data_IF_098203777999
#
_entry.id   IF_098203777999
#
_cell.length_a   1.000
_cell.length_b   1.000
_cell.length_c   1.000
_cell.angle_alpha   90.00
_cell.angle_beta   90.00
_cell.angle_gamma   90.00
#
_symmetry.space_group_name_H-M   'P 1'
#
loop_
_entity.id
_entity.type
_entity.pdbx_description
1 polymer ?
#
# COMPACT_ATOMS: atom_id res chain seq x y z
N UNK A 1 13.54 19.54 -66.80
CA UNK A 1 13.42 18.31 -66.24
C UNK A 1 14.11 18.63 -64.54
N UNK A 2 14.26 19.55 -64.28
CA UNK A 2 14.62 20.20 -63.22
C UNK A 2 13.98 20.05 -61.85
N UNK A 3 12.46 20.46 -61.94
CA UNK A 3 11.43 20.98 -61.04
C UNK A 3 11.39 19.62 -60.48
N UNK A 4 10.81 18.55 -60.44
CA UNK A 4 10.36 16.93 -59.44
C UNK A 4 11.39 16.58 -58.75
N UNK A 5 12.76 17.21 -58.91
CA UNK A 5 13.96 16.41 -57.95
C UNK A 5 13.72 17.21 -56.18
N UNK A 6 13.35 18.43 -56.62
CA UNK A 6 13.26 18.96 -54.88
C UNK A 6 11.66 19.01 -54.77
N UNK A 7 10.93 18.46 -55.07
CA UNK A 7 9.88 18.13 -54.32
C UNK A 7 10.12 16.83 -53.23
N UNK A 8 10.44 16.08 -54.01
CA UNK A 8 10.88 14.51 -53.89
C UNK A 8 11.77 14.55 -52.62
N UNK A 9 12.83 15.18 -52.30
CA UNK A 9 13.43 15.35 -50.76
C UNK A 9 12.86 16.13 -50.00
N UNK A 10 11.86 17.17 -50.17
CA UNK A 10 10.88 17.39 -48.91
C UNK A 10 9.83 16.71 -48.75
N UNK A 11 9.56 15.40 -49.18
CA UNK A 11 8.56 14.61 -48.76
C UNK A 11 9.12 13.22 -47.64
N UNK A 12 10.77 13.19 -48.37
CA UNK A 12 11.74 12.13 -47.27
C UNK A 12 11.88 12.50 -46.22
N UNK A 13 12.11 13.65 -45.63
CA UNK A 13 12.31 14.70 -44.67
C UNK A 13 10.96 14.43 -43.72
N UNK A 14 9.84 14.70 -44.15
CA UNK A 14 8.86 14.24 -43.07
C UNK A 14 8.41 12.86 -42.19
N UNK A 15 9.12 12.50 -42.78
CA UNK A 15 8.91 11.13 -42.64
C UNK A 15 9.77 10.14 -41.45
N UNK A 16 10.30 11.21 -40.82
CA UNK A 16 11.15 11.05 -39.21
C UNK A 16 11.08 11.96 -37.84
N UNK A 17 9.48 12.33 -38.34
CA UNK A 17 9.09 12.13 -37.05
C UNK A 17 9.56 11.33 -35.76
N UNK A 18 10.04 10.63 -34.80
CA UNK A 18 10.51 10.20 -34.36
C UNK A 18 9.20 9.84 -33.16
N UNK A 19 8.68 8.40 -32.82
CA UNK A 19 7.59 8.58 -31.83
C UNK A 19 8.35 9.00 -31.00
N UNK A 20 7.66 10.07 -30.22
CA UNK A 20 7.85 10.71 -28.90
C UNK A 20 7.07 9.89 -27.88
N UNK A 21 8.46 8.97 -27.37
CA UNK A 21 8.26 8.31 -25.95
C UNK A 21 7.95 8.83 -25.11
N UNK A 22 6.85 8.63 -24.68
CA UNK A 22 5.78 8.48 -23.34
C UNK A 22 6.86 8.20 -22.03
N UNK A 23 7.79 8.99 -21.48
CA UNK A 23 8.64 8.41 -20.45
C UNK A 23 7.21 8.40 -18.98
N UNK A 24 6.92 7.22 -18.45
CA UNK A 24 6.53 7.82 -17.64
C UNK A 24 6.99 6.67 -16.60
N UNK A 25 8.25 7.92 -14.98
CA UNK A 25 8.46 6.90 -14.23
C UNK A 25 7.79 7.07 -12.80
N UNK A 26 7.62 6.02 -12.49
CA UNK A 26 6.64 5.70 -11.29
C UNK A 26 7.86 5.35 -10.41
N UNK A 27 7.94 5.59 -9.43
CA UNK A 27 9.18 5.80 -8.14
C UNK A 27 8.51 5.83 -6.73
N UNK A 28 8.91 4.50 -6.15
CA UNK A 28 8.55 4.67 -4.49
C UNK A 28 9.54 5.33 -3.91
N UNK A 29 9.71 6.22 -3.12
CA UNK A 29 10.68 6.32 -2.46
C UNK A 29 10.69 6.01 -0.68
N UNK A 30 11.53 5.66 -0.26
CA UNK A 30 11.34 4.77 1.03
C UNK A 30 10.97 3.66 1.43
N UNK A 31 11.11 2.57 0.11
CA UNK A 31 11.87 1.05 0.97
C UNK A 31 12.52 1.44 1.67
N UNK A 32 11.99 1.06 2.78
CA UNK A 32 12.51 0.59 3.83
C UNK A 32 13.01 -0.33 3.98
N UNK A 33 13.89 -1.10 4.61
CA UNK A 33 15.03 -2.17 4.22
C UNK A 33 14.46 -3.30 4.48
N UNK A 34 14.17 -4.27 3.56
CA UNK A 34 13.22 -5.20 3.26
C UNK A 34 13.35 -6.30 4.59
N UNK A 35 12.31 -6.65 4.94
CA UNK A 35 12.11 -7.16 6.05
C UNK A 35 13.54 -8.64 6.44
N UNK A 36 14.12 -8.85 6.62
CA UNK A 36 15.34 -9.52 7.18
C UNK A 36 14.95 -10.73 7.98
N UNK A 37 14.37 -11.78 7.89
CA UNK A 37 13.76 -12.58 9.21
C UNK A 37 13.65 -14.37 8.38
N UNK A 38 14.56 -14.88 9.24
CA UNK A 38 14.14 -16.30 8.30
C UNK A 38 12.98 -16.79 8.84
N UNK A 39 12.12 -17.46 7.88
CA UNK A 39 10.93 -18.16 7.84
C UNK A 39 10.84 -19.25 9.19
N UNK A 40 10.13 -19.26 9.86
CA UNK A 40 9.42 -20.46 10.50
C UNK A 40 8.26 -21.35 10.29
N UNK A 41 8.73 -22.46 10.82
CA UNK A 41 7.77 -24.13 10.38
C UNK A 41 6.25 -23.26 10.99
N UNK A 42 5.41 -23.83 10.01
CA UNK A 42 3.91 -23.70 10.17
C UNK A 42 3.43 -23.37 11.88
N UNK A 43 4.53 -24.58 12.69
CA UNK A 43 3.55 -24.84 13.84
C UNK A 43 4.15 -24.01 14.94
N UNK A 44 5.83 -23.01 14.52
CA UNK A 44 5.98 -22.34 15.55
C UNK A 44 5.85 -20.80 14.97
N UNK A 45 5.05 -20.29 14.15
CA UNK A 45 4.21 -19.39 13.91
C UNK A 45 3.44 -18.48 14.87
N UNK A 46 3.59 -17.28 15.08
CA UNK A 46 2.88 -16.58 15.61
C UNK A 46 1.58 -16.17 15.02
N UNK A 47 0.59 -16.49 15.97
CA UNK A 47 -1.16 -16.21 15.39
C UNK A 47 -1.45 -14.72 15.71
N UNK A 48 -1.56 -13.78 14.92
CA UNK A 48 -1.89 -12.20 14.83
C UNK A 48 -2.89 -12.29 14.43
N UNK A 49 -3.76 -11.00 14.62
CA UNK A 49 -5.13 -10.20 14.09
C UNK A 49 -4.82 -9.17 13.82
N UNK A 50 -5.13 -8.52 12.81
CA UNK A 50 -4.96 -7.26 12.10
C UNK A 50 -7.31 -6.90 12.49
N UNK A 51 -7.00 -6.00 13.70
CA UNK A 51 -8.83 -6.06 14.04
C UNK A 51 -9.20 -4.47 13.62
N UNK A 52 -8.22 -3.34 13.89
CA UNK A 52 -8.92 -2.30 13.22
C UNK A 52 -7.53 -1.24 12.36
N UNK A 53 -8.41 -0.96 11.41
CA UNK A 53 -7.24 0.23 11.14
C UNK A 53 -8.16 0.96 10.08
N UNK A 54 -8.05 2.32 10.35
CA UNK A 54 -8.66 3.34 9.97
C UNK A 54 -8.08 4.20 9.11
N UNK A 55 -8.42 5.32 8.17
CA UNK A 55 -8.44 6.42 7.85
C UNK A 55 -8.48 7.54 8.81
N UNK A 56 -7.59 8.25 9.39
CA UNK A 56 -7.73 9.46 10.11
C UNK A 56 -7.17 10.37 9.47
N UNK A 57 -6.89 10.51 8.39
CA UNK A 57 -6.19 11.66 7.05
C UNK A 57 -7.71 12.45 7.16
N UNK A 58 -7.79 13.72 6.71
CA UNK A 58 -8.07 14.47 5.99
C UNK A 58 -8.92 14.31 4.60
N UNK A 59 -7.48 13.49 4.36
CA UNK A 59 -7.89 13.33 2.96
C UNK A 59 -8.72 12.07 2.08
N UNK A 60 -9.55 13.16 1.25
CA UNK A 60 -10.87 12.19 0.62
C UNK A 60 -12.17 12.34 1.47
N UNK A 61 -11.81 13.14 2.62
CA UNK A 61 -13.16 12.84 3.46
C UNK A 61 -13.85 14.16 2.91
N UNK A 62 -15.49 14.06 2.50
CA UNK A 62 -16.25 14.63 1.68
C UNK A 62 -16.74 14.37 0.12
N UNK A 63 -15.69 13.85 -0.17
CA UNK A 63 -16.33 13.59 -1.82
C UNK A 63 -16.21 12.19 -1.95
N UNK A 64 -15.71 11.50 -0.89
CA UNK A 64 -15.47 9.86 -1.57
C UNK A 64 -16.05 8.85 -0.21
N UNK A 65 -16.73 9.50 0.76
CA UNK A 65 -17.26 8.76 1.42
C UNK A 65 -18.26 8.03 0.92
N UNK A 66 -17.58 6.41 0.54
CA UNK A 66 -18.60 5.72 0.28
C UNK A 66 -18.80 5.16 1.65
N UNK A 67 -20.83 4.52 1.07
CA UNK A 67 -21.39 4.24 1.84
C UNK A 67 -21.01 2.86 2.61
N UNK A 68 -19.87 2.34 1.92
CA UNK A 68 -19.47 1.28 2.04
C UNK A 68 -18.05 1.16 3.48
N UNK A 69 -17.52 2.08 3.39
CA UNK A 69 -16.82 2.17 4.86
C UNK A 69 -15.30 2.77 4.45
N UNK A 70 -14.47 2.49 5.29
CA UNK A 70 -12.86 3.23 5.05
C UNK A 70 -12.33 2.54 4.46
N UNK A 71 -12.50 2.94 2.99
CA UNK A 71 -11.25 1.77 1.86
C UNK A 71 -9.88 1.98 2.38
N UNK A 72 -9.90 3.27 2.49
CA UNK A 72 -7.93 3.31 2.82
C UNK A 72 -7.37 2.50 3.93
N UNK A 73 -8.50 2.54 5.00
CA UNK A 73 -7.73 1.38 6.22
C UNK A 73 -7.93 0.28 5.51
N UNK A 74 -9.22 -0.44 5.07
CA UNK A 74 -9.19 -1.85 4.61
C UNK A 74 -7.90 -1.88 3.87
N UNK A 75 -7.41 -1.05 2.76
CA UNK A 75 -5.97 -1.34 1.85
C UNK A 75 -5.16 -1.26 2.89
N UNK A 76 -4.90 -0.19 3.79
CA UNK A 76 -3.84 -0.64 4.76
C UNK A 76 -3.90 -1.92 5.09
N UNK A 77 -4.81 -2.56 6.11
CA UNK A 77 -4.77 -3.68 6.26
C UNK A 77 -4.31 -4.80 5.63
N UNK A 78 -5.17 -5.13 4.56
CA UNK A 78 -4.30 -5.55 3.52
C UNK A 78 -2.91 -5.91 2.84
N UNK A 79 -2.54 -4.23 2.88
CA UNK A 79 -1.17 -4.30 2.40
C UNK A 79 -0.23 -4.47 3.81
N UNK A 80 -0.60 -4.80 5.05
CA UNK A 80 0.15 -5.11 6.18
C UNK A 80 0.28 -6.89 6.29
N UNK A 81 -1.45 -7.18 6.18
CA UNK A 81 -1.20 -8.53 5.87
C UNK A 81 -0.11 -9.37 5.34
N UNK A 82 -0.22 -8.86 4.00
CA UNK A 82 0.33 -8.96 2.79
C UNK A 82 2.16 -9.24 3.35
N UNK A 83 2.78 -7.97 3.58
CA UNK A 83 3.68 -8.21 4.06
C UNK A 83 4.08 -9.05 5.56
N UNK A 84 3.42 -9.03 6.53
CA UNK A 84 3.39 -9.99 7.99
C UNK A 84 3.89 -11.86 7.00
N UNK A 85 2.29 -11.87 6.53
CA UNK A 85 2.54 -13.19 5.86
C UNK A 85 3.84 -13.63 5.06
N UNK A 86 4.12 -12.52 4.16
CA UNK A 86 5.28 -12.49 3.22
C UNK A 86 6.83 -13.14 4.27
N UNK A 87 6.59 -12.90 5.42
CA UNK A 87 8.12 -12.90 6.23
C UNK A 87 7.77 -14.45 6.68
N UNK A 88 6.65 -15.05 6.59
CA UNK A 88 6.25 -16.66 6.96
C UNK A 88 6.86 -17.10 8.32
N UNK A 89 6.42 -15.58 9.22
CA UNK A 89 6.68 -15.74 10.51
C UNK A 89 5.17 -15.80 11.46
N UNK A 90 4.59 -15.42 10.67
CA UNK A 90 2.93 -15.23 11.62
C UNK A 90 2.35 -16.19 10.78
N UNK A 91 1.17 -16.40 11.43
CA UNK A 91 -0.55 -16.69 10.87
C UNK A 91 -1.17 -15.59 11.25
N UNK A 92 -1.78 -15.12 10.28
CA UNK A 92 -3.15 -13.59 10.24
C UNK A 92 -4.49 -14.23 10.14
N UNK A 93 -4.57 -14.09 11.40
CA UNK A 93 -5.87 -14.40 11.33
C UNK A 93 -7.15 -13.17 10.84
N UNK A 94 -8.14 -13.90 10.35
CA UNK A 94 -8.90 -12.42 9.91
C UNK A 94 -10.21 -12.00 11.11
N UNK A 95 -10.22 -10.70 10.94
CA UNK A 95 -11.14 -10.31 12.39
C UNK A 95 -11.78 -9.54 11.41
N UNK A 96 -11.50 -8.78 9.99
CA UNK A 96 -12.79 -7.45 9.80
C UNK A 96 -14.22 -8.18 9.37
N UNK A 97 -14.48 -9.44 8.86
CA UNK A 97 -15.16 -9.84 8.09
C UNK A 97 -15.96 -11.40 8.99
N UNK A 98 -15.79 -11.39 10.26
CA UNK A 98 -16.43 -12.40 11.26
C UNK A 98 -17.67 -12.61 10.85
N UNK A 99 -18.08 -11.99 10.89
CA UNK A 99 -19.77 -12.14 10.19
C UNK A 99 -19.80 -13.15 8.78
N UNK A 100 -19.33 -12.68 7.93
CA UNK A 100 -19.15 -13.84 6.62
C UNK A 100 -18.23 -15.25 7.03
N UNK A 101 -17.18 -15.35 7.66
CA UNK A 101 -16.93 -16.73 8.37
C UNK A 101 -17.89 -17.30 9.44
N UNK A 102 -18.36 -16.80 9.80
CA UNK A 102 -19.17 -17.39 11.20
C UNK A 102 -20.76 -18.03 9.91
N UNK A 103 -21.19 -17.17 9.37
CA UNK A 103 -21.83 -17.68 8.45
C UNK A 103 -21.47 -19.25 7.47
N UNK A 104 -20.05 -18.91 6.76
CA UNK A 104 -19.70 -20.03 6.26
C UNK A 104 -19.17 -21.14 7.04
N UNK A 105 -19.32 -20.91 8.51
CA UNK A 105 -18.87 -22.13 9.90
C UNK A 105 -20.28 -22.45 10.12
N UNK A 106 -20.65 -22.29 10.13
CA UNK A 106 -22.22 -22.60 10.11
C UNK A 106 -23.04 -23.62 8.67
N UNK A 107 -22.41 -23.29 7.90
CA UNK A 107 -23.01 -23.85 6.55
C UNK A 107 -21.63 -24.93 6.70
N UNK A 108 -20.87 -25.08 7.00
CA UNK A 108 -19.80 -26.32 6.85
C UNK A 108 -20.09 -27.26 8.37
N UNK A 109 -21.31 -26.95 9.18
CA UNK A 109 -21.67 -27.57 10.35
C UNK A 109 -20.82 -26.92 11.65
N UNK A 110 -19.88 -26.67 11.85
CA UNK A 110 -19.20 -25.72 12.85
C UNK A 110 -20.30 -25.49 14.14
N UNK A 111 -20.26 -25.63 15.16
CA UNK A 111 -21.11 -25.44 16.54
C UNK A 111 -20.06 -23.91 16.22
N UNK A 112 -20.97 -23.49 17.18
CA UNK A 112 -20.56 -21.79 17.73
C UNK A 112 -19.20 -22.31 18.35
N UNK A 113 -19.30 -23.57 19.53
CA UNK A 113 -18.13 -23.48 20.32
C UNK A 113 -16.89 -23.76 19.44
N UNK A 114 -17.04 -24.88 18.72
CA UNK A 114 -16.04 -25.08 17.84
C UNK A 114 -15.38 -23.83 16.66
N UNK A 115 -16.39 -22.86 16.58
CA UNK A 115 -15.71 -21.73 15.87
C UNK A 115 -15.26 -20.65 16.57
N UNK A 116 -15.54 -20.83 17.71
CA UNK A 116 -14.68 -19.65 19.09
C UNK A 116 -14.04 -20.37 19.30
N UNK A 117 -13.29 -21.48 19.59
CA UNK A 117 -12.09 -21.87 19.36
C UNK A 117 -11.07 -21.81 18.56
N UNK A 118 -11.51 -22.15 17.31
CA UNK A 118 -10.55 -21.94 16.37
C UNK A 118 -10.40 -20.23 16.02
N UNK A 119 -11.24 -19.39 16.81
CA UNK A 119 -10.90 -17.98 16.93
C UNK A 119 -9.98 -17.84 17.88
N UNK A 120 -9.76 -18.87 19.18
CA UNK A 120 -8.76 -18.77 20.30
C UNK A 120 -7.71 -19.01 19.77
N UNK A 121 -6.46 -18.21 20.34
CA UNK A 121 -5.28 -18.82 19.80
C UNK A 121 -4.53 -17.07 19.21
N UNK A 122 -4.78 -15.95 19.36
CA UNK A 122 -4.22 -15.14 18.59
C UNK A 122 -3.67 -14.34 19.85
N UNK A 123 -2.32 -14.45 19.62
CA UNK A 123 -1.34 -14.08 20.61
C UNK A 123 -1.20 -12.29 20.57
N UNK A 124 -1.10 -11.50 19.47
CA UNK A 124 -1.39 -9.99 19.48
C UNK A 124 -2.19 -9.64 18.55
N UNK A 125 -2.66 -8.22 18.97
CA UNK A 125 -3.84 -8.00 17.93
C UNK A 125 -3.57 -6.41 17.72
N UNK A 126 -2.86 -6.14 16.23
CA UNK A 126 -2.25 -5.10 15.52
C UNK A 126 -4.24 -3.94 15.17
N UNK A 127 -3.59 -3.00 15.29
CA UNK A 127 -4.45 -1.90 15.40
C UNK A 127 -3.77 -1.01 14.61
N UNK A 128 -4.44 -0.63 13.75
CA UNK A 128 -3.63 0.71 12.74
C UNK A 128 -4.46 1.96 12.33
N UNK A 129 -3.93 3.01 11.61
CA UNK A 129 -4.61 3.74 11.41
C UNK A 129 -3.66 4.99 10.26
N UNK A 130 -4.03 5.04 8.93
CA UNK A 130 -3.56 6.08 8.36
C UNK A 130 -3.76 7.20 8.86
N UNK A 131 -2.57 7.89 9.47
CA UNK A 131 -2.92 9.52 10.73
C UNK A 131 -2.71 10.31 9.16
N UNK A 132 -1.49 10.58 8.21
CA UNK A 132 -1.71 11.15 7.52
C UNK A 132 -1.76 10.79 5.85
N UNK A 133 -2.42 10.93 4.80
CA UNK A 133 -2.62 11.41 3.35
C UNK A 133 -2.29 12.46 3.13
N UNK A 134 -1.42 12.71 2.14
CA UNK A 134 -1.50 13.52 1.15
C UNK A 134 -1.52 13.78 -0.11
N UNK A 135 -1.16 14.44 -1.31
CA UNK A 135 -1.08 14.25 -2.58
C UNK A 135 -1.25 16.00 -2.92
N UNK A 136 0.78 16.17 -3.55
CA UNK A 136 0.90 17.15 -4.05
C UNK A 136 0.80 17.24 -5.49
N UNK A 137 0.62 18.42 -6.38
CA UNK A 137 0.72 18.16 -7.73
C UNK A 137 1.77 19.46 -8.11
N UNK A 138 2.95 19.10 -8.72
CA UNK A 138 3.79 20.21 -9.69
C UNK A 138 3.61 20.18 -10.67
N UNK A 139 3.59 21.18 -11.58
CA UNK A 139 3.82 21.30 -13.45
C UNK A 139 4.39 22.46 -13.50
N UNK A 140 5.37 22.05 -14.77
CA UNK A 140 6.05 23.26 -15.38
C UNK A 140 5.75 23.30 -16.77
N UNK A 141 5.44 24.58 -17.18
CA UNK A 141 5.45 24.59 -18.97
C UNK A 141 6.76 25.39 -19.23
N UNK A 142 7.38 24.85 -20.14
CA UNK A 142 8.68 25.37 -20.73
C UNK A 142 8.15 25.64 -22.43
N UNK A 143 8.99 26.40 -23.49
CA UNK A 143 8.92 26.81 -24.58
C UNK A 143 8.44 25.62 -25.29
N UNK A 144 8.85 24.55 -24.91
CA UNK A 144 8.83 23.04 -25.79
C UNK A 144 8.44 21.62 -25.11
N UNK A 145 8.03 21.94 -24.06
CA UNK A 145 7.28 21.06 -23.66
C UNK A 145 6.54 21.63 -22.23
N UNK A 146 5.84 20.47 -21.49
CA UNK A 146 4.86 20.56 -20.01
C UNK A 146 5.60 19.52 -19.14
N UNK A 147 5.91 19.12 -18.08
CA UNK A 147 5.95 18.27 -17.38
C UNK A 147 5.49 18.78 -16.34
N UNK A 148 4.28 17.18 -15.59
CA UNK A 148 3.79 17.02 -15.05
C UNK A 148 4.25 16.14 -13.66
N UNK A 149 4.62 16.54 -12.19
CA UNK A 149 4.93 15.44 -10.96
C UNK A 149 3.84 15.17 -10.30
N UNK A 150 3.75 14.13 -9.61
CA UNK A 150 2.15 13.63 -8.67
C UNK A 150 3.19 13.28 -7.50
N UNK A 151 2.73 13.62 -6.35
CA UNK A 151 3.66 12.95 -5.61
C UNK A 151 2.73 12.66 -4.05
N UNK A 152 2.62 11.30 -3.59
CA UNK A 152 1.72 11.19 -2.31
C UNK A 152 2.69 10.73 -1.39
N UNK A 153 1.97 11.22 0.07
CA UNK A 153 2.98 11.36 0.69
C UNK A 153 2.26 10.18 1.87
N UNK A 154 2.31 9.44 2.61
CA UNK A 154 1.62 8.68 3.86
C UNK A 154 2.35 8.75 5.16
N UNK A 155 1.52 8.94 6.13
CA UNK A 155 2.03 8.30 7.63
C UNK A 155 0.89 7.60 8.26
N UNK A 156 1.47 6.24 8.23
CA UNK A 156 0.64 5.39 9.08
C UNK A 156 1.17 4.58 10.35
N UNK A 157 0.22 4.98 11.49
CA UNK A 157 0.62 4.63 12.68
C UNK A 157 0.18 2.96 13.05
N UNK A 158 0.79 2.33 13.83
CA UNK A 158 0.42 0.92 14.69
C UNK A 158 0.39 0.60 15.48
N UNK A 159 -0.22 -0.01 16.18
CA UNK A 159 -0.24 -0.29 18.16
C UNK A 159 -0.35 -2.04 18.01
N UNK A 160 0.33 -2.47 18.77
CA UNK A 160 0.13 -3.88 19.00
C UNK A 160 -0.07 -3.81 20.63
N UNK A 161 -0.98 -4.87 20.83
CA UNK A 161 -2.27 -4.86 21.84
C UNK A 161 -2.33 -6.63 22.29
N UNK A 162 -1.96 -6.90 23.13
CA UNK A 162 -2.17 -7.72 23.97
C UNK A 162 -3.36 -8.06 24.21
N UNK A 163 -3.85 -9.55 23.86
CA UNK A 163 -5.20 -9.65 23.64
C UNK A 163 -5.88 -9.98 24.82
N UNK A 164 -5.18 -10.63 25.41
CA UNK A 164 -5.72 -10.95 27.40
C UNK A 164 -5.93 -9.56 28.13
N UNK A 165 -5.31 -8.72 27.97
CA UNK A 165 -4.86 -7.91 29.16
C UNK A 165 -5.60 -5.97 28.10
N UNK A 166 -5.62 -6.38 27.17
CA UNK A 166 -6.38 -4.63 25.80
C UNK A 166 -4.89 -3.95 26.47
N UNK A 167 -3.55 -4.09 27.04
CA UNK A 167 -2.33 -3.61 27.40
C UNK A 167 -1.79 -3.34 25.77
N UNK A 168 -1.27 -2.04 25.11
CA UNK A 168 -0.55 -1.35 24.10
C UNK A 168 1.11 -1.72 24.53
N UNK A 169 1.74 -2.86 24.13
CA UNK A 169 2.80 -3.28 24.58
C UNK A 169 3.80 -2.69 23.39
N UNK A 170 3.56 -1.82 22.30
CA UNK A 170 4.19 -1.37 21.18
C UNK A 170 3.63 -0.14 20.53
N UNK A 171 3.78 0.55 20.19
CA UNK A 171 3.58 1.70 18.60
C UNK A 171 4.52 1.77 18.37
N UNK A 172 4.04 2.12 16.48
CA UNK A 172 5.49 2.46 15.70
C UNK A 172 4.58 3.64 14.84
N UNK A 173 5.04 4.23 14.20
CA UNK A 173 4.97 5.28 13.15
C UNK A 173 5.63 4.79 11.95
N UNK A 174 5.49 5.01 10.67
CA UNK A 174 5.94 4.44 9.58
C UNK A 174 5.49 6.12 8.16
N UNK A 175 6.18 6.24 7.34
CA UNK A 175 6.56 7.22 7.01
C UNK A 175 6.81 6.39 5.35
N UNK A 176 6.00 7.22 4.13
CA UNK A 176 6.06 6.91 2.70
C UNK A 176 5.79 7.71 1.78
N UNK A 177 6.70 7.71 0.81
CA UNK A 177 6.27 8.54 -0.57
C UNK A 177 6.07 7.69 -1.67
N UNK A 178 5.63 8.43 -2.54
CA UNK A 178 5.51 8.05 -4.30
C UNK A 178 4.97 8.54 -5.05
N UNK A 179 5.97 8.57 -6.06
CA UNK A 179 6.14 10.21 -7.05
C UNK A 179 5.87 9.55 -8.48
N UNK A 180 5.04 9.73 -9.35
CA UNK A 180 4.30 9.86 -10.67
C UNK A 180 4.89 10.74 -11.30
N UNK A 181 5.71 11.01 -12.20
CA UNK A 181 6.33 11.74 -13.13
C UNK A 181 5.86 11.32 -14.87
N UNK A 182 5.29 12.86 -15.17
CA UNK A 182 5.17 12.89 -16.97
C UNK A 182 5.53 13.76 -17.58
N UNK A 183 6.20 13.65 -18.44
CA UNK A 183 6.28 15.01 -19.33
C UNK A 183 6.08 14.81 -20.60
N UNK A 184 5.69 15.83 -21.81
CA UNK A 184 5.84 16.11 -23.33
C UNK A 184 6.17 17.21 -23.54
N UNK A 185 6.85 16.57 -25.08
CA UNK A 185 7.30 17.57 -25.61
C UNK A 185 6.58 18.04 -27.25
N UNK A 186 6.61 19.30 -27.46
CA UNK A 186 6.13 19.77 -28.74
C UNK A 186 4.42 19.44 -28.64
N UNK A 187 3.94 19.43 -27.61
CA UNK A 187 2.23 19.39 -27.60
C UNK A 187 1.99 17.45 -27.87
N UNK A 188 3.06 17.26 -28.13
CA UNK A 188 2.56 15.56 -28.15
C UNK A 188 3.29 14.69 -26.96
N UNK A 189 1.70 14.13 -26.25
CA UNK A 189 2.09 13.52 -24.87
C UNK A 189 1.05 13.34 -24.17
N UNK A 190 0.91 12.26 -23.51
CA UNK A 190 -0.04 11.98 -22.85
C UNK A 190 -0.33 12.59 -21.74
N UNK A 191 -1.51 13.30 -21.22
CA UNK A 191 -1.94 13.52 -20.28
C UNK A 191 -1.84 12.63 -19.21
N UNK A 192 -0.58 12.92 -17.68
CA UNK A 192 -0.71 12.25 -16.78
C UNK A 192 -2.12 12.31 -16.17
N UNK A 193 -3.61 10.89 -16.26
CA UNK A 193 -4.35 10.53 -16.09
C UNK A 193 -3.90 11.21 -14.22
N UNK A 194 -5.00 10.97 -13.37
CA UNK A 194 -5.02 10.85 -11.45
C UNK A 194 -4.74 9.52 -11.50
N UNK A 195 -3.27 9.24 -10.54
CA UNK A 195 -3.03 7.70 -10.41
C UNK A 195 -4.14 7.42 -9.11
N UNK A 196 -5.03 6.73 -9.18
CA UNK A 196 -5.66 6.23 -7.81
C UNK A 196 -4.72 5.27 -7.02
N UNK A 197 -3.73 4.59 -7.47
CA UNK A 197 -2.66 3.55 -7.15
C UNK A 197 -1.34 3.92 -6.32
N UNK A 198 -1.43 5.75 -6.30
CA UNK A 198 -0.50 6.38 -5.91
C UNK A 198 -0.52 6.39 -3.94
N UNK A 199 -1.16 6.67 -4.12
CA UNK A 199 -1.56 7.02 -2.13
C UNK A 199 -1.67 5.60 -1.61
N UNK A 200 -1.90 4.73 -2.54
CA UNK A 200 -1.80 3.49 -1.88
C UNK A 200 -0.45 2.70 -2.07
N UNK A 201 1.02 3.56 -2.71
CA UNK A 201 1.87 3.17 -3.30
C UNK A 201 2.70 3.85 -1.82
N UNK A 202 2.61 4.79 -1.64
CA UNK A 202 2.88 5.89 -0.29
C UNK A 202 2.26 4.89 1.23
N UNK A 203 1.46 4.54 1.15
CA UNK A 203 0.99 3.66 2.21
C UNK A 203 1.60 2.37 2.62
N UNK A 204 1.97 1.71 1.22
CA UNK A 204 2.71 0.55 1.30
C UNK A 204 4.26 0.81 1.59
N UNK A 205 4.70 2.20 1.00
CA UNK A 205 6.12 2.57 1.47
C UNK A 205 6.24 2.33 3.38
N UNK A 206 5.01 3.14 3.49
CA UNK A 206 5.30 3.33 5.01
C UNK A 206 5.16 2.31 6.16
N UNK A 207 4.19 1.52 5.62
CA UNK A 207 4.16 -0.01 6.31
C UNK A 207 5.45 -0.66 5.83
N UNK A 208 6.04 -0.92 4.80
CA UNK A 208 7.12 -1.18 4.88
C UNK A 208 8.46 -0.65 5.56
N UNK A 209 8.48 1.03 5.89
CA UNK A 209 9.05 1.56 6.55
C UNK A 209 9.36 1.13 8.29
N UNK A 210 8.39 0.54 8.57
CA UNK A 210 8.14 0.00 9.89
C UNK A 210 8.19 -1.15 10.42
N UNK A 211 8.14 -2.75 9.17
CA UNK A 211 7.69 -3.89 9.50
C UNK A 211 9.06 -4.19 10.08
N UNK A 212 10.50 -3.94 9.69
CA UNK A 212 11.66 -4.76 10.59
C UNK A 212 11.56 -4.39 11.88
N UNK A 213 11.10 -3.06 12.52
CA UNK A 213 10.99 -3.17 14.20
C UNK A 213 9.67 -4.10 14.64
N UNK A 214 8.78 -4.02 13.67
CA UNK A 214 7.40 -4.36 14.15
C UNK A 214 7.74 -6.29 14.47
N UNK A 215 8.07 -7.10 13.30
CA UNK A 215 8.64 -7.91 13.33
C UNK A 215 9.67 -8.61 14.33
N UNK A 216 10.63 -7.49 14.45
CA UNK A 216 11.34 -7.80 16.31
C UNK A 216 10.63 -7.45 17.33
N UNK A 217 9.71 -7.02 17.30
CA UNK A 217 9.03 -6.86 18.63
C UNK A 217 8.29 -8.05 18.65
N UNK A 218 7.28 -8.83 17.59
CA UNK A 218 6.56 -9.73 17.81
C UNK A 218 7.56 -10.95 18.67
N UNK A 219 8.70 -10.84 17.82
CA UNK A 219 9.92 -12.20 17.99
C UNK A 219 10.13 -12.42 18.80
N UNK A 220 10.28 -11.19 19.76
CA UNK A 220 10.83 -10.86 20.65
C UNK A 220 9.58 -11.40 22.05
N UNK A 221 8.50 -10.54 22.01
CA UNK A 221 7.50 -11.39 22.80
C UNK A 221 6.87 -12.71 22.76
N UNK A 222 7.18 -13.20 21.58
CA UNK A 222 6.94 -15.19 21.17
C UNK A 222 7.90 -15.53 21.95
N UNK A 223 8.98 -15.47 21.97
CA UNK A 223 10.49 -15.96 22.68
C UNK A 223 10.26 -16.16 24.25
N UNK A 224 9.38 -14.45 24.81
CA UNK A 224 9.64 -14.30 26.33
C UNK A 224 8.20 -15.41 26.79
N UNK A 225 7.69 -16.12 25.89
CA UNK A 225 6.21 -16.59 26.51
C UNK A 225 6.66 -18.38 26.51
N UNK A 226 7.51 -18.58 25.74
CA UNK A 226 8.55 -20.20 25.79
C UNK A 226 9.58 -19.92 26.69
#
# INVERSE_FOLDING_TARGET
>A
MKTNQLFRAVCVAFALTGCVSRAVNEGVQDRGPQVVAAPLPAGERMTIAITRFTNESTYGSGLFTDTSGDRLGKQAADLLARHLLATQRFTVAERQDLGRLRAEAELMGLSEEQFKKNLMGVEALILGSVAELGRDTTGGIWLLGKEKTQRARARVVLRLVDPKTGQVFYTKEGSGEATLSASSTLGFGGTAGFDSTLEGKAIDAAIVNMMNNVVKTLDARQRARH
#
